data_IF_074469525444
#
_entry.id   IF_074469525444
#
_cell.length_a   1.000
_cell.length_b   1.000
_cell.length_c   1.000
_cell.angle_alpha   90.00
_cell.angle_beta   90.00
_cell.angle_gamma   90.00
#
_symmetry.space_group_name_H-M   'P 1'
#
loop_
_entity.id
_entity.type
_entity.pdbx_description
1 polymer ?
#
# COMPACT_ATOMS: atom_id res chain seq x y z
N UNK A 1 -15.38 51.10 14.97
CA UNK A 1 -14.87 49.98 14.64
C UNK A 1 -14.15 49.13 15.40
N UNK A 2 -14.33 48.36 16.34
CA UNK A 2 -14.64 46.75 16.09
C UNK A 2 -13.82 46.33 15.45
N UNK A 3 -13.54 45.18 15.54
CA UNK A 3 -12.71 44.55 16.67
C UNK A 3 -12.00 43.33 16.69
N UNK A 4 -10.95 43.26 17.50
CA UNK A 4 -10.17 42.43 17.85
C UNK A 4 -10.43 41.47 18.38
N UNK A 5 -11.71 40.29 17.91
CA UNK A 5 -11.87 38.91 18.28
C UNK A 5 -10.91 38.35 19.53
N UNK A 6 -11.05 38.86 21.21
CA UNK A 6 -10.32 38.01 21.91
C UNK A 6 -11.11 36.86 21.60
N UNK A 7 -10.44 35.66 21.37
CA UNK A 7 -11.05 34.27 21.66
C UNK A 7 -11.21 34.00 23.31
N UNK A 8 -12.35 33.60 23.23
CA UNK A 8 -13.28 33.82 24.67
C UNK A 8 -12.46 32.23 25.19
N UNK A 9 -12.19 32.54 26.44
CA UNK A 9 -11.53 31.39 27.57
C UNK A 9 -13.43 31.01 27.70
N UNK A 10 -13.09 29.52 26.80
CA UNK A 10 -13.99 28.50 27.67
C UNK A 10 -13.78 27.99 29.03
N UNK A 11 -14.11 27.97 29.88
CA UNK A 11 -13.87 27.95 30.81
C UNK A 11 -14.94 26.41 31.26
N UNK A 12 -14.94 25.78 30.54
CA UNK A 12 -15.18 23.94 30.95
C UNK A 12 -13.84 23.01 30.49
N UNK A 13 -12.76 22.78 31.29
CA UNK A 13 -12.06 22.16 30.92
C UNK A 13 -12.14 20.46 30.18
N UNK A 14 -12.20 21.05 29.23
CA UNK A 14 -11.79 19.67 28.22
C UNK A 14 -10.61 19.36 28.38
N UNK A 15 -9.97 18.25 28.84
CA UNK A 15 -8.90 17.42 29.01
C UNK A 15 -7.99 18.33 28.24
N UNK A 16 -6.84 19.13 28.59
CA UNK A 16 -5.64 19.30 27.90
C UNK A 16 -4.58 18.17 26.98
N UNK A 17 -4.82 18.36 25.86
CA UNK A 17 -3.57 17.46 25.08
C UNK A 17 -2.80 16.55 26.07
N UNK A 18 -2.26 17.10 26.58
CA UNK A 18 -1.24 17.03 27.92
C UNK A 18 -2.04 16.16 28.45
N UNK A 19 -2.88 16.33 29.08
CA UNK A 19 -3.38 15.66 30.49
C UNK A 19 -4.11 14.51 29.91
N UNK A 20 -4.45 14.25 28.54
CA UNK A 20 -4.99 13.02 28.06
C UNK A 20 -3.92 11.44 27.97
N UNK A 21 -2.47 12.50 27.24
CA UNK A 21 -1.91 11.59 26.28
C UNK A 21 -0.19 11.56 27.29
N UNK A 22 -0.43 12.47 28.41
CA UNK A 22 0.72 12.27 29.77
C UNK A 22 -0.04 10.97 30.74
N UNK A 23 -0.79 10.36 30.92
CA UNK A 23 -0.60 9.07 32.01
C UNK A 23 -0.85 8.09 31.13
N UNK A 24 -1.12 8.03 29.88
CA UNK A 24 -0.66 6.86 28.91
C UNK A 24 0.54 6.57 28.88
N UNK A 25 1.37 7.71 28.20
CA UNK A 25 2.83 7.46 27.81
C UNK A 25 3.59 7.35 29.03
N UNK A 26 3.13 7.99 30.16
CA UNK A 26 4.26 7.62 31.30
C UNK A 26 3.74 6.38 31.80
N UNK A 27 2.80 5.21 31.89
CA UNK A 27 2.29 3.55 31.88
C UNK A 27 2.60 3.16 30.97
N UNK A 28 2.77 3.50 29.47
CA UNK A 28 3.45 2.26 28.52
C UNK A 28 5.22 2.73 28.50
N UNK A 29 5.51 3.92 29.03
CA UNK A 29 7.08 4.45 29.13
C UNK A 29 7.98 4.34 30.53
N UNK A 30 6.75 3.22 31.62
CA UNK A 30 7.33 3.27 32.84
C UNK A 30 8.87 2.91 32.56
N UNK A 31 9.98 3.45 32.58
CA UNK A 31 11.41 2.46 32.45
C UNK A 31 12.46 3.54 31.49
N UNK A 32 11.47 4.43 30.54
CA UNK A 32 12.09 4.88 29.29
C UNK A 32 12.81 6.41 30.19
N UNK A 33 13.84 7.08 29.46
CA UNK A 33 14.15 8.45 29.40
C UNK A 33 13.55 9.58 29.49
N UNK A 34 13.09 10.18 31.12
CA UNK A 34 11.73 10.90 30.73
C UNK A 34 12.12 12.25 29.94
N UNK A 35 13.01 12.57 29.66
CA UNK A 35 13.53 13.30 28.39
C UNK A 35 12.59 12.85 26.75
N UNK A 36 12.92 11.69 26.46
CA UNK A 36 12.34 11.51 25.31
C UNK A 36 10.37 11.19 25.04
N UNK A 37 9.90 11.02 26.48
CA UNK A 37 8.64 11.09 26.65
C UNK A 37 8.15 12.30 26.53
N UNK A 38 9.03 13.69 27.06
CA UNK A 38 8.85 15.02 27.00
C UNK A 38 8.73 15.66 25.25
N UNK A 39 9.46 15.49 25.06
CA UNK A 39 9.97 15.27 23.74
C UNK A 39 8.80 14.86 22.38
N UNK A 40 7.63 13.94 22.64
CA UNK A 40 6.55 13.21 22.07
C UNK A 40 5.47 13.99 22.46
N UNK A 41 5.44 14.30 23.88
CA UNK A 41 4.37 15.24 24.53
C UNK A 41 4.21 16.28 23.42
N UNK A 42 5.27 17.27 23.46
CA UNK A 42 5.75 18.64 22.87
C UNK A 42 5.48 18.67 21.84
N UNK A 43 5.58 17.24 20.65
CA UNK A 43 5.56 16.90 19.24
C UNK A 43 3.99 17.24 18.95
N UNK A 44 3.17 16.35 19.38
CA UNK A 44 1.94 16.10 19.85
C UNK A 44 0.89 17.36 20.62
N UNK A 45 1.44 18.02 20.75
CA UNK A 45 1.08 19.40 21.43
C UNK A 45 0.84 20.26 20.38
N UNK A 46 2.41 20.28 19.55
CA UNK A 46 2.40 21.44 18.50
C UNK A 46 1.33 20.89 17.17
N UNK A 47 1.60 19.51 16.63
CA UNK A 47 0.81 18.87 15.82
C UNK A 47 -0.64 19.20 15.40
N UNK A 48 -0.99 20.03 14.16
CA UNK A 48 -2.38 19.56 14.46
C UNK A 48 -2.92 18.31 14.15
N UNK A 49 -3.98 17.73 15.05
CA UNK A 49 -4.81 16.75 14.29
C UNK A 49 -5.76 17.04 13.61
N UNK A 50 -5.64 17.52 11.93
CA UNK A 50 -6.63 17.47 11.21
C UNK A 50 -7.33 16.24 10.39
N UNK A 51 -7.07 15.49 10.29
CA UNK A 51 -7.02 14.19 9.45
C UNK A 51 -7.86 13.12 9.75
N UNK A 52 -9.26 13.02 9.43
CA UNK A 52 -10.30 11.97 9.85
C UNK A 52 -9.99 10.93 9.29
N UNK A 53 -10.73 9.98 9.23
CA UNK A 53 -10.37 8.57 9.27
C UNK A 53 -11.18 8.27 7.30
N UNK A 54 -11.51 9.16 6.96
CA UNK A 54 -11.39 8.73 5.40
C UNK A 54 -10.49 9.66 4.59
N UNK A 55 -9.44 10.58 5.30
CA UNK A 55 -8.43 11.05 4.87
C UNK A 55 -7.62 10.13 5.23
N UNK A 56 -7.25 9.62 5.76
CA UNK A 56 -5.90 8.54 6.18
C UNK A 56 -6.34 7.71 4.77
N UNK A 57 -7.73 7.26 5.09
CA UNK A 57 -7.92 5.77 3.86
C UNK A 57 -7.68 6.49 2.58
N UNK A 58 -7.94 7.57 2.27
CA UNK A 58 -7.35 7.87 0.93
C UNK A 58 -6.12 8.21 0.75
N UNK A 59 -5.25 8.80 1.64
CA UNK A 59 -3.64 8.79 1.39
C UNK A 59 -2.89 7.25 0.86
N UNK A 60 -3.49 6.41 2.25
CA UNK A 60 -3.13 5.05 2.12
C UNK A 60 -3.24 4.44 0.87
N UNK A 61 -4.78 4.57 0.02
CA UNK A 61 -5.32 3.81 -0.77
C UNK A 61 -4.18 4.52 -2.15
N UNK A 62 -4.40 5.74 -2.35
CA UNK A 62 -2.92 6.57 -3.33
C UNK A 62 -1.99 5.94 -3.41
N UNK A 63 -1.12 6.11 -2.40
CA UNK A 63 0.59 5.21 -1.92
C UNK A 63 0.37 3.63 -2.45
N UNK A 64 -0.52 3.07 -2.05
CA UNK A 64 -0.77 1.40 -2.42
C UNK A 64 -1.20 0.70 -3.38
N UNK A 65 -2.38 2.10 -4.13
CA UNK A 65 -2.55 1.64 -5.56
C UNK A 65 -1.39 2.12 -6.66
N UNK A 66 -0.36 1.60 -6.65
CA UNK A 66 0.52 2.36 -7.49
C UNK A 66 0.50 1.65 -8.94
N UNK A 67 1.31 2.31 -9.92
CA UNK A 67 1.87 1.92 -11.10
C UNK A 67 2.22 0.63 -11.44
N UNK A 68 2.94 -0.02 -10.17
CA UNK A 68 3.59 -1.26 -9.83
C UNK A 68 2.23 -2.33 -10.65
N UNK A 69 1.81 -1.92 -10.14
CA UNK A 69 0.01 -3.21 -10.29
C UNK A 69 0.26 -3.17 -12.11
N UNK A 70 -0.03 -2.10 -12.22
CA UNK A 70 -0.02 -1.99 -14.08
C UNK A 70 1.17 -2.77 -14.96
N UNK A 71 2.60 -2.38 -14.14
CA UNK A 71 3.36 -2.36 -15.04
C UNK A 71 3.63 -3.86 -14.90
N UNK A 72 3.52 -4.72 -13.43
CA UNK A 72 4.35 -5.65 -13.31
C UNK A 72 3.33 -6.84 -13.26
N UNK A 73 2.03 -6.54 -13.80
CA UNK A 73 0.99 -7.74 -13.64
C UNK A 73 1.01 -8.23 -15.18
N UNK A 74 0.96 -7.36 -15.90
CA UNK A 74 1.63 -7.87 -17.52
C UNK A 74 2.11 -9.25 -17.60
N UNK A 75 3.71 -9.14 -17.44
CA UNK A 75 4.83 -10.42 -17.28
C UNK A 75 4.42 -11.16 -16.29
N UNK A 76 3.91 -11.14 -15.01
CA UNK A 76 3.40 -12.05 -14.58
C UNK A 76 2.30 -12.48 -14.99
N UNK A 77 1.14 -12.48 -15.02
CA UNK A 77 0.63 -13.02 -16.06
C UNK A 77 0.80 -14.22 -17.53
N UNK A 78 2.19 -13.62 -18.49
CA UNK A 78 2.93 -14.37 -19.45
C UNK A 78 3.72 -15.53 -18.64
N UNK A 79 4.33 -15.04 -17.23
CA UNK A 79 5.24 -15.92 -16.42
C UNK A 79 4.75 -17.27 -15.90
N UNK A 80 3.47 -16.49 -15.43
CA UNK A 80 3.22 -17.56 -13.92
C UNK A 80 1.42 -18.39 -14.60
N UNK A 81 0.70 -17.61 -15.47
CA UNK A 81 -0.49 -18.00 -15.91
C UNK A 81 -1.46 -17.84 -14.44
N UNK A 82 -3.03 -17.28 -15.27
CA UNK A 82 -3.66 -16.60 -14.36
C UNK A 82 -3.97 -17.44 -12.67
N UNK A 83 -3.95 -18.64 -13.24
CA UNK A 83 -4.29 -19.10 -11.33
C UNK A 83 -3.14 -18.96 -10.45
N UNK A 84 -1.92 -19.59 -11.27
CA UNK A 84 -1.06 -19.15 -10.14
C UNK A 84 -0.82 -18.03 -9.40
N UNK A 85 -1.30 -16.58 -10.86
CA UNK A 85 -1.01 -15.45 -10.04
C UNK A 85 -2.03 -14.85 -8.76
N UNK A 86 -3.40 -15.29 -9.45
CA UNK A 86 -4.30 -15.32 -7.94
C UNK A 86 -3.71 -15.50 -6.66
N UNK A 87 -3.25 -17.08 -6.29
CA UNK A 87 -3.12 -17.49 -5.64
C UNK A 87 -1.21 -17.08 -4.85
N UNK A 88 -0.61 -16.72 -5.84
CA UNK A 88 0.53 -15.98 -5.31
C UNK A 88 0.41 -14.70 -4.94
N UNK A 89 -0.58 -13.63 -5.04
CA UNK A 89 -0.87 -12.51 -4.83
C UNK A 89 -1.91 -12.72 -3.20
N UNK A 90 -2.34 -13.79 -3.19
CA UNK A 90 -3.24 -14.21 -2.12
C UNK A 90 -2.20 -14.31 -1.14
N UNK A 91 -1.62 -15.53 -1.09
CA UNK A 91 -0.70 -15.53 -0.09
C UNK A 91 0.21 -14.35 0.40
N UNK A 92 0.82 -13.78 -0.86
CA UNK A 92 1.35 -12.36 -0.40
C UNK A 92 0.70 -11.22 0.13
N UNK A 93 -0.49 -11.08 -0.45
CA UNK A 93 -1.53 -10.25 0.71
C UNK A 93 -1.92 -10.46 1.93
N UNK A 94 -1.55 -11.25 2.46
CA UNK A 94 -1.92 -12.39 3.58
C UNK A 94 -0.93 -11.94 4.38
N UNK A 95 0.58 -12.13 4.46
CA UNK A 95 1.87 -11.53 4.99
C UNK A 95 1.77 -10.03 4.99
N UNK A 96 1.49 -9.27 4.06
CA UNK A 96 1.87 -7.98 3.86
C UNK A 96 0.21 -7.85 4.98
N UNK A 97 -1.21 -8.38 4.63
CA UNK A 97 -1.77 -7.87 5.90
C UNK A 97 -1.08 -8.22 7.38
N UNK A 98 -0.52 -9.00 7.87
CA UNK A 98 0.34 -9.12 9.35
C UNK A 98 1.35 -8.10 9.50
N UNK A 99 1.97 -7.29 8.18
CA UNK A 99 3.03 -6.38 8.44
C UNK A 99 1.86 -5.15 9.05
N UNK A 100 1.30 -4.71 7.89
CA UNK A 100 0.22 -3.64 8.12
C UNK A 100 -0.46 -3.51 9.29
N UNK A 101 -0.82 -4.41 9.66
CA UNK A 101 -1.53 -4.29 11.17
C UNK A 101 -0.93 -4.26 12.08
N UNK A 102 0.09 -4.78 11.86
CA UNK A 102 1.64 -4.50 13.33
C UNK A 102 1.76 -3.10 13.14
N UNK A 103 2.25 -2.56 11.86
CA UNK A 103 2.57 -1.31 11.69
C UNK A 103 1.83 -0.18 12.17
N UNK A 104 0.72 -0.64 12.23
CA UNK A 104 -0.98 0.30 12.84
C UNK A 104 -1.40 0.17 14.31
N UNK A 105 -1.01 -1.36 14.49
CA UNK A 105 -0.64 -1.03 16.16
C UNK A 105 0.10 -0.10 16.74
N UNK A 106 1.41 -0.22 16.09
CA UNK A 106 2.69 0.51 16.71
C UNK A 106 1.93 2.16 16.08
N UNK A 107 1.34 2.54 15.11
CA UNK A 107 1.53 3.86 14.87
C UNK A 107 0.31 4.42 15.58
N UNK A 108 -0.58 3.65 16.26
CA UNK A 108 -2.08 3.79 17.40
C UNK A 108 -0.99 3.84 18.72
N UNK A 109 0.00 3.52 18.96
CA UNK A 109 0.70 3.33 20.20
C UNK A 109 1.18 4.44 20.28
N UNK A 110 2.25 5.16 19.08
CA UNK A 110 2.78 6.23 19.05
C UNK A 110 2.80 6.36 17.90
N UNK A 111 2.17 7.49 17.70
CA UNK A 111 1.16 8.30 17.12
C UNK A 111 2.86 9.52 16.50
N UNK A 112 3.75 9.55 15.72
CA UNK A 112 4.86 10.06 15.83
C UNK A 112 5.22 10.82 14.21
N UNK A 113 5.14 11.79 14.40
CA UNK A 113 5.59 12.73 12.60
C UNK A 113 7.11 11.86 12.49
N UNK A 114 7.11 11.11 11.02
CA UNK A 114 8.01 10.48 10.80
C UNK A 114 7.83 9.00 10.69
N UNK A 115 6.77 8.30 10.75
CA UNK A 115 6.49 7.07 10.33
C UNK A 115 7.16 6.08 10.48
N UNK A 116 7.81 5.13 9.77
CA UNK A 116 8.29 3.95 10.37
C UNK A 116 10.10 3.94 11.19
N UNK A 117 10.45 5.27 10.47
CA UNK A 117 11.78 5.59 11.18
C UNK A 117 11.79 5.73 12.26
N UNK A 118 11.33 6.76 13.10
CA UNK A 118 11.09 6.94 14.28
C UNK A 118 10.24 6.27 14.81
N UNK A 119 9.56 5.07 14.45
CA UNK A 119 9.58 3.90 15.02
C UNK A 119 10.29 3.13 15.64
N UNK A 120 11.23 2.81 14.46
CA UNK A 120 12.73 2.23 14.25
C UNK A 120 13.59 2.69 15.42
N UNK A 121 13.82 3.97 15.69
CA UNK A 121 14.31 4.85 17.07
C UNK A 121 14.05 4.18 18.12
N UNK A 122 13.10 4.43 18.51
CA UNK A 122 11.96 4.13 19.55
C UNK A 122 12.17 2.86 20.07
N UNK A 123 11.06 1.86 19.72
CA UNK A 123 10.72 0.71 19.84
C UNK A 123 12.53 0.04 19.65
N UNK A 124 13.06 0.28 18.85
CA UNK A 124 14.66 -1.13 18.42
C UNK A 124 15.89 -0.56 18.94
N UNK A 125 16.46 0.57 18.19
CA UNK A 125 17.57 1.02 18.27
C UNK A 125 18.02 2.60 17.62
N UNK A 126 18.44 3.58 18.35
CA UNK A 126 18.93 4.60 17.05
C UNK A 126 19.49 4.43 16.05
N UNK A 127 20.32 3.56 16.08
CA UNK A 127 21.54 3.07 14.66
C UNK A 127 20.59 2.01 13.79
N UNK A 128 19.55 1.51 14.08
CA UNK A 128 18.84 0.72 13.13
C UNK A 128 17.70 1.92 12.62
N UNK A 129 17.04 3.12 13.55
CA UNK A 129 16.64 4.10 12.79
C UNK A 129 17.74 4.82 11.26
N UNK A 130 18.40 5.22 12.03
CA UNK A 130 19.73 5.72 11.03
C UNK A 130 20.05 4.58 9.49
N UNK A 131 20.13 3.89 10.10
CA UNK A 131 20.22 2.57 8.71
C UNK A 131 18.71 2.55 8.03
N UNK A 132 17.49 2.62 8.52
CA UNK A 132 16.48 2.39 7.78
C UNK A 132 16.31 4.46 7.35
N UNK A 133 16.85 5.26 7.83
CA UNK A 133 16.50 6.25 7.09
C UNK A 133 17.16 6.49 6.33
N UNK A 134 18.61 5.82 5.91
CA UNK A 134 19.81 5.37 4.48
C UNK A 134 18.92 4.93 4.04
N UNK A 135 18.63 4.07 4.06
CA UNK A 135 17.34 2.62 2.95
C UNK A 135 16.32 3.50 2.81
N UNK A 136 15.75 4.32 3.67
CA UNK A 136 14.42 4.75 2.79
C UNK A 136 14.84 5.97 1.57
N UNK A 137 16.12 6.61 1.88
CA UNK A 137 16.44 7.56 0.75
C UNK A 137 17.06 7.37 -0.51
N UNK A 138 17.32 5.82 -0.08
CA UNK A 138 18.00 5.27 -1.83
C UNK A 138 16.71 4.49 -2.11
N UNK A 139 16.13 3.61 -1.06
CA UNK A 139 14.38 3.36 -1.84
C UNK A 139 13.55 4.53 -2.85
N UNK A 140 13.54 6.15 -1.96
CA UNK A 140 12.76 6.65 -3.14
C UNK A 140 13.94 7.54 -4.00
N UNK A 141 14.89 7.62 -3.67
CA UNK A 141 16.04 7.73 -4.65
C UNK A 141 16.00 7.09 -6.11
N UNK A 142 15.93 5.74 -6.12
CA UNK A 142 15.53 4.86 -7.44
C UNK A 142 14.28 4.99 -7.94
N UNK A 143 13.18 4.89 -6.77
CA UNK A 143 11.74 4.68 -6.78
C UNK A 143 11.06 5.81 -7.59
N UNK A 144 11.57 6.82 -7.62
CA UNK A 144 10.40 7.94 -7.90
C UNK A 144 10.80 8.59 -9.06
N UNK A 145 12.32 7.80 -9.83
CA UNK A 145 12.50 7.77 -11.22
C UNK A 145 11.76 6.41 -12.23
N UNK A 146 11.43 5.49 -11.44
CA UNK A 146 10.40 4.36 -12.04
C UNK A 146 9.48 4.72 -11.88
N UNK A 147 8.74 5.12 -10.82
CA UNK A 147 7.38 6.29 -11.30
C UNK A 147 7.18 6.72 -12.28
N UNK A 148 8.14 7.71 -12.52
CA UNK A 148 8.24 8.54 -13.75
C UNK A 148 8.04 8.14 -15.08
N UNK A 149 9.28 6.63 -14.78
CA UNK A 149 8.87 6.01 -16.38
C UNK A 149 7.81 5.30 -16.60
N UNK A 150 7.29 4.66 -15.32
CA UNK A 150 6.29 3.98 -15.57
C UNK A 150 4.76 4.81 -16.04
N UNK A 151 4.64 5.81 -15.68
CA UNK A 151 3.77 6.84 -15.99
C UNK A 151 4.17 7.27 -17.26
N UNK A 152 5.22 7.98 -17.94
CA UNK A 152 5.42 7.86 -19.45
C UNK A 152 5.10 6.73 -19.98
N UNK A 153 4.78 5.55 -19.97
CA UNK A 153 4.74 3.95 -20.55
C UNK A 153 3.26 3.93 -20.63
N UNK A 154 2.68 4.19 -19.26
CA UNK A 154 0.81 4.46 -19.04
C UNK A 154 0.21 5.38 -20.11
N UNK A 155 1.07 6.82 -20.06
CA UNK A 155 0.21 7.54 -20.97
C UNK A 155 0.71 7.28 -22.49
N UNK A 156 1.55 6.55 -23.17
CA UNK A 156 1.59 6.28 -24.18
C UNK A 156 0.79 5.39 -24.81
N UNK A 157 0.63 3.83 -23.93
CA UNK A 157 -0.47 2.96 -24.38
C UNK A 157 -2.19 3.76 -24.14
N UNK A 158 -2.24 5.05 -22.97
CA UNK A 158 -3.20 5.54 -22.89
C UNK A 158 -3.82 6.20 -24.48
N UNK A 159 -2.73 6.97 -24.98
CA UNK A 159 -3.08 7.46 -26.19
C UNK A 159 -3.98 6.51 -27.34
N UNK A 160 -3.39 5.27 -27.46
CA UNK A 160 -3.78 4.57 -28.37
C UNK A 160 -4.93 3.61 -27.72
N UNK A 161 -4.99 2.88 -26.41
CA UNK A 161 -6.01 2.40 -25.86
C UNK A 161 -7.59 3.32 -25.60
N UNK A 162 -7.91 3.99 -26.70
CA UNK A 162 -9.55 4.19 -25.97
C UNK A 162 -10.22 2.72 -25.27
N UNK A 163 -11.26 3.28 -24.35
CA UNK A 163 -12.23 2.88 -23.85
C UNK A 163 -12.79 1.19 -24.29
N UNK A 164 -12.02 0.77 -25.24
CA UNK A 164 -12.39 -0.72 -25.79
C UNK A 164 -12.26 -2.04 -25.02
N UNK A 165 -11.37 -1.23 -24.51
CA UNK A 165 -10.92 -2.89 -23.32
C UNK A 165 -11.96 -3.17 -22.48
N UNK A 166 -12.90 -2.74 -21.74
CA UNK A 166 -14.18 -2.84 -20.86
C UNK A 166 -15.30 -3.17 -22.14
N UNK A 167 -15.38 -2.77 -22.79
CA UNK A 167 -16.48 -3.58 -24.46
C UNK A 167 -15.40 -4.66 -25.14
N UNK A 168 -14.29 -4.69 -25.22
CA UNK A 168 -13.97 -6.02 -25.80
C UNK A 168 -14.26 -7.57 -24.70
N UNK A 169 -14.22 -7.04 -23.65
CA UNK A 169 -14.22 -7.91 -22.36
C UNK A 169 -15.65 -8.14 -22.51
N UNK A 170 -16.94 -7.38 -22.79
CA UNK A 170 -18.17 -7.55 -22.70
C UNK A 170 -18.59 -8.14 -24.27
N UNK A 171 -17.74 -8.37 -25.03
CA UNK A 171 -18.04 -8.93 -26.17
C UNK A 171 -18.44 -8.51 -27.60
N UNK A 172 -17.83 -6.94 -26.98
CA UNK A 172 -18.18 -6.16 -28.17
C UNK A 172 -16.99 -5.68 -29.33
N UNK A 173 -15.79 -6.49 -29.05
CA UNK A 173 -14.67 -6.75 -30.01
C UNK A 173 -14.88 -6.71 -30.93
N UNK A 174 -13.90 -6.75 -32.12
CA UNK A 174 -14.12 -7.62 -33.77
C UNK A 174 -14.32 -8.92 -34.12
N UNK A 175 -14.46 -9.68 -32.67
CA UNK A 175 -14.33 -11.14 -32.71
C UNK A 175 -16.16 -11.54 -32.34
N UNK A 176 -16.67 -10.09 -32.08
CA UNK A 176 -18.13 -10.84 -31.48
C UNK A 176 -18.53 -11.87 -30.85
N UNK A 177 -17.67 -12.53 -29.68
CA UNK A 177 -18.07 -13.64 -28.81
C UNK A 177 -17.41 -12.81 -27.29
N UNK A 178 -18.27 -13.13 -26.64
CA UNK A 178 -17.89 -12.72 -24.67
C UNK A 178 -16.47 -13.51 -24.16
N UNK A 179 -15.34 -13.07 -24.35
CA UNK A 179 -14.12 -13.68 -23.96
C UNK A 179 -14.02 -14.75 -23.16
N UNK A 180 -14.46 -14.25 -22.17
CA UNK A 180 -15.41 -14.90 -21.14
C UNK A 180 -13.95 -15.81 -20.31
N UNK A 181 -14.10 -16.90 -19.39
CA UNK A 181 -13.20 -18.08 -19.13
C UNK A 181 -12.53 -18.74 -20.29
N UNK A 182 -12.24 -18.22 -21.30
CA UNK A 182 -11.62 -18.94 -22.81
C UNK A 182 -10.43 -19.04 -22.87
N UNK A 183 -9.39 -18.13 -22.16
CA UNK A 183 -7.67 -18.10 -21.68
C UNK A 183 -7.65 -18.87 -20.48
N UNK A 184 -8.55 -19.14 -19.64
CA UNK A 184 -8.75 -20.16 -18.24
C UNK A 184 -9.01 -21.56 -19.05
N UNK A 185 -9.28 -21.73 -20.32
CA UNK A 185 -9.27 -23.41 -20.70
C UNK A 185 -8.02 -23.18 -21.97
N UNK A 186 -7.77 -22.13 -22.79
CA UNK A 186 -6.45 -22.56 -23.65
C UNK A 186 -5.96 -21.31 -23.83
N UNK A 187 -4.76 -21.21 -23.56
CA UNK A 187 -3.31 -21.96 -23.01
C UNK A 187 -3.88 -23.07 -21.71
N UNK A 188 -4.34 -21.99 -20.55
CA UNK A 188 -4.71 -22.73 -19.30
C UNK A 188 -4.12 -22.12 -18.47
N UNK A 189 -4.56 -22.86 -16.88
CA UNK A 189 -4.65 -21.81 -15.72
C UNK A 189 -3.47 -21.88 -15.38
N UNK A 190 -2.39 -22.84 -15.94
CA UNK A 190 -0.70 -22.54 -15.45
C UNK A 190 -0.26 -22.69 -17.13
N UNK A 191 0.79 -21.54 -16.88
CA UNK A 191 1.72 -21.31 -17.50
C UNK A 191 3.28 -22.28 -16.80
N UNK A 192 3.86 -22.91 -17.84
CA UNK A 192 5.22 -23.15 -17.52
C UNK A 192 6.07 -21.94 -17.65
N UNK A 193 6.74 -21.98 -16.27
CA UNK A 193 7.80 -20.75 -16.66
C UNK A 193 8.73 -21.30 -17.65
N UNK A 194 9.56 -20.27 -18.56
CA UNK A 194 10.73 -20.39 -19.51
C UNK A 194 10.51 -21.86 -20.50
N UNK A 195 9.44 -22.63 -20.38
CA UNK A 195 9.34 -23.51 -20.89
C UNK A 195 9.78 -24.76 -20.79
N UNK A 196 10.48 -24.90 -18.97
CA UNK A 196 9.98 -25.64 -18.55
C UNK A 196 9.44 -26.50 -18.18
N UNK A 197 9.09 -28.05 -18.85
CA UNK A 197 8.53 -28.81 -18.55
C UNK A 197 8.16 -29.26 -16.91
N UNK A 198 6.67 -29.46 -16.69
CA UNK A 198 6.57 -30.30 -15.32
C UNK A 198 6.02 -29.21 -14.06
N UNK A 199 5.78 -29.94 -13.08
CA UNK A 199 5.89 -29.16 -11.88
C UNK A 199 6.54 -28.00 -11.14
N UNK A 200 7.66 -28.48 -11.58
CA UNK A 200 8.91 -27.11 -11.18
C UNK A 200 9.00 -26.33 -12.00
N UNK A 201 8.62 -26.18 -13.59
CA UNK A 201 8.43 -25.03 -14.16
C UNK A 201 7.40 -24.07 -13.73
N UNK A 202 5.81 -24.58 -13.34
CA UNK A 202 4.96 -24.12 -12.81
C UNK A 202 5.16 -23.37 -10.90
N UNK A 203 5.79 -24.37 -10.25
CA UNK A 203 6.97 -23.69 -9.21
C UNK A 203 7.63 -22.24 -9.87
N UNK A 204 8.65 -22.54 -9.89
CA UNK A 204 9.44 -21.15 -10.67
C UNK A 204 8.58 -19.97 -10.88
N UNK A 205 7.47 -20.53 -12.06
CA UNK A 205 6.45 -19.61 -12.13
C UNK A 205 5.37 -18.77 -10.88
N UNK A 206 5.44 -19.53 -9.97
CA UNK A 206 4.89 -19.18 -8.62
C UNK A 206 6.01 -18.19 -8.04
N UNK A 207 7.31 -18.73 -7.79
CA UNK A 207 8.22 -17.71 -7.09
C UNK A 207 8.78 -16.58 -7.80
N UNK A 208 8.00 -16.30 -9.07
CA UNK A 208 8.37 -15.08 -9.83
C UNK A 208 7.79 -14.22 -9.65
N UNK A 209 6.10 -14.52 -9.56
CA UNK A 209 5.29 -13.29 -9.04
C UNK A 209 5.67 -12.64 -7.77
N UNK A 210 5.92 -13.58 -6.51
CA UNK A 210 5.50 -12.41 -5.32
C UNK A 210 7.00 -11.63 -5.26
N UNK A 211 8.11 -11.52 -6.26
CA UNK A 211 8.96 -10.31 -6.32
C UNK A 211 8.29 -9.21 -7.10
N UNK A 212 7.15 -9.66 -8.10
CA UNK A 212 6.20 -8.05 -8.64
C UNK A 212 5.26 -7.86 -7.92
N UNK A 213 4.60 -9.05 -6.85
CA UNK A 213 3.74 -8.09 -5.75
C UNK A 213 4.26 -7.33 -4.94
N UNK A 214 5.70 -7.77 -4.28
CA UNK A 214 6.56 -6.62 -3.41
C UNK A 214 6.36 -5.41 -3.77
N UNK A 215 6.93 -5.45 -5.50
CA UNK A 215 7.10 -3.95 -5.76
C UNK A 215 5.63 -3.23 -5.98
N UNK A 216 4.58 -3.74 -5.95
CA UNK A 216 3.26 -2.91 -5.63
C UNK A 216 3.21 -2.78 -4.38
N UNK A 217 3.58 -3.47 -3.47
CA UNK A 217 3.25 -3.48 -1.77
C UNK A 217 4.30 -2.05 -0.89
N UNK A 218 5.32 -1.78 -1.95
CA UNK A 218 6.14 -1.22 -1.58
C UNK A 218 5.83 -0.08 -0.82
N UNK A 219 4.45 0.65 -1.16
CA UNK A 219 4.25 1.99 -0.56
C UNK A 219 2.86 2.01 0.49
N UNK A 220 2.85 0.72 0.92
CA UNK A 220 2.06 0.42 2.24
C UNK A 220 2.28 0.71 3.11
N UNK A 221 3.17 1.08 3.76
CA UNK A 221 3.80 1.77 5.03
C UNK A 221 3.92 3.26 5.12
N UNK A 222 3.22 4.12 4.35
CA UNK A 222 2.99 4.96 4.69
C UNK A 222 1.93 5.83 5.24
N UNK A 223 0.93 5.03 5.91
CA UNK A 223 -0.25 4.78 6.76
C UNK A 223 0.49 5.67 8.10
N UNK A 224 1.61 5.00 8.17
CA UNK A 224 2.40 5.25 9.89
C UNK A 224 2.42 7.21 9.54
N UNK A 225 2.72 7.60 8.55
CA UNK A 225 3.48 8.87 8.48
C UNK A 225 2.42 10.30 8.81
N UNK A 226 1.25 9.73 8.26
CA UNK A 226 -0.40 10.64 8.49
C UNK A 226 -0.92 10.19 10.28
N UNK A 227 -0.05 9.22 11.10
CA UNK A 227 -0.76 8.93 11.94
C UNK A 227 -0.32 10.02 12.96
N UNK A 228 0.46 11.13 12.92
CA UNK A 228 0.79 12.20 13.99
C UNK A 228 -0.72 12.92 13.84
N UNK A 229 -0.57 13.52 12.67
CA UNK A 229 -2.45 14.26 12.32
C UNK A 229 -4.05 13.75 12.27
N UNK A 230 -3.22 12.74 12.45
CA UNK A 230 -5.10 11.78 12.86
C UNK A 230 -5.34 12.15 13.83
N UNK A 231 -6.81 12.38 14.14
CA UNK A 231 -7.48 12.75 14.87
C UNK A 231 -7.68 11.39 15.80
N UNK A 232 -8.03 11.01 17.23
CA UNK A 232 -7.88 9.37 17.55
C UNK A 232 -7.22 8.80 17.22
N UNK A 233 -5.85 8.32 17.34
CA UNK A 233 -5.01 8.03 16.39
C UNK A 233 -5.48 6.40 16.53
N UNK A 234 -5.16 6.15 18.40
CA UNK A 234 -5.31 4.96 18.66
C UNK A 234 -6.83 4.20 18.34
N UNK A 235 -7.70 4.76 17.83
CA UNK A 235 -8.84 4.27 17.37
C UNK A 235 -8.93 4.51 15.44
N UNK A 236 -8.72 5.59 15.48
CA UNK A 236 -8.92 5.83 13.33
C UNK A 236 -7.89 4.96 12.92
N UNK A 237 -6.51 4.91 13.22
CA UNK A 237 -5.23 4.51 12.29
C UNK A 237 -6.28 2.66 12.31
N UNK A 238 -5.98 1.96 13.56
CA UNK A 238 -6.08 0.58 13.26
C UNK A 238 -7.86 0.27 11.95
N UNK A 239 -8.61 1.06 12.67
CA UNK A 239 -10.16 1.06 11.55
C UNK A 239 -9.51 1.59 9.98
N UNK A 240 -8.87 2.13 10.15
CA UNK A 240 -8.30 2.51 8.47
C UNK A 240 -7.69 1.77 7.77
N UNK A 241 -6.43 1.10 8.60
CA UNK A 241 -5.56 0.54 7.92
C UNK A 241 -6.31 -1.14 7.85
N UNK A 242 -7.19 -1.54 8.52
CA UNK A 242 -8.22 -3.22 8.50
C UNK A 242 -9.28 -2.36 6.81
N UNK A 243 -9.60 -1.66 6.91
CA UNK A 243 -10.72 -0.96 6.06
C UNK A 243 -10.03 -0.67 4.23
N UNK A 244 -8.10 -0.09 4.41
CA UNK A 244 -7.42 -0.17 3.42
C UNK A 244 -7.03 -1.60 2.85
N UNK A 245 -6.97 -2.21 4.29
CA UNK A 245 -6.52 -4.04 4.13
C UNK A 245 -7.64 -4.70 2.57
N UNK A 246 -9.02 -4.83 3.18
CA UNK A 246 -10.25 -5.25 2.33
C UNK A 246 -10.27 -4.72 1.01
N UNK A 247 -10.13 -3.32 0.75
CA UNK A 247 -10.33 -2.53 -0.49
C UNK A 247 -8.96 -2.85 -1.17
N UNK A 248 -7.78 -2.94 -0.93
CA UNK A 248 -6.67 -3.54 -1.56
C UNK A 248 -7.17 -4.93 -2.18
N UNK A 249 -7.31 -5.76 -1.23
CA UNK A 249 -6.78 -7.02 -1.50
C UNK A 249 -7.94 -7.34 -2.51
N UNK A 250 -9.50 -6.89 -2.48
CA UNK A 250 -10.83 -6.78 -3.50
C UNK A 250 -9.77 -6.09 -5.01
N UNK A 251 -9.36 -5.17 -4.93
CA UNK A 251 -8.65 -4.22 -6.14
C UNK A 251 -7.94 -5.02 -7.01
N UNK A 252 -6.69 -5.88 -5.98
CA UNK A 252 -5.80 -6.40 -6.76
C UNK A 252 -6.47 -7.66 -7.11
N UNK A 253 -7.31 -8.57 -6.57
CA UNK A 253 -7.75 -9.99 -6.94
C UNK A 253 -8.91 -9.42 -8.28
N UNK A 254 -9.85 -8.37 -8.27
CA UNK A 254 -10.63 -8.08 -9.19
C UNK A 254 -9.57 -7.71 -10.35
N UNK A 255 -8.90 -7.21 -10.42
CA UNK A 255 -7.60 -6.65 -11.51
C UNK A 255 -7.53 -7.67 -11.91
N UNK A 256 -6.64 -8.18 -11.49
CA UNK A 256 -6.09 -9.64 -11.58
C UNK A 256 -6.79 -10.56 -12.34
N UNK A 257 -8.12 -10.96 -11.87
CA UNK A 257 -8.97 -11.79 -12.60
C UNK A 257 -9.80 -11.23 -13.78
N UNK A 258 -9.58 -10.03 -13.65
CA UNK A 258 -10.16 -9.11 -15.20
C UNK A 258 -8.81 -9.14 -16.56
N UNK A 259 -7.79 -9.30 -15.62
CA UNK A 259 -6.34 -9.18 -16.84
C UNK A 259 -6.56 -10.75 -17.01
N UNK A 260 -6.59 -11.85 -16.31
CA UNK A 260 -6.89 -13.66 -17.00
C UNK A 260 -8.02 -13.72 -17.90
N UNK A 261 -9.06 -12.96 -17.78
CA UNK A 261 -10.11 -12.80 -18.49
C UNK A 261 -9.84 -11.94 -19.69
N UNK A 262 -8.91 -11.10 -19.97
CA UNK A 262 -8.90 -10.23 -21.03
C UNK A 262 -7.62 -10.49 -22.11
N UNK A 263 -6.64 -11.64 -21.21
CA UNK A 263 -5.59 -11.24 -22.07
C UNK A 263 -5.17 -13.01 -22.00
N UNK A 264 -4.86 -13.44 -23.07
CA UNK A 264 -4.12 -14.92 -23.49
C UNK A 264 -2.67 -14.78 -22.64
N UNK A 265 -2.22 -15.58 -21.94
CA UNK A 265 -0.88 -15.68 -20.81
C UNK A 265 0.12 -15.86 -22.14
N UNK A 266 -0.34 -16.62 -23.21
CA UNK A 266 0.58 -16.70 -24.41
C UNK A 266 0.90 -15.27 -25.38
N UNK A 267 0.40 -14.54 -25.22
CA UNK A 267 0.61 -13.62 -25.97
C UNK A 267 2.11 -12.64 -25.75
N UNK A 268 2.65 -12.59 -26.90
CA UNK A 268 4.26 -12.21 -27.07
C UNK A 268 4.50 -10.50 -26.55
N UNK A 269 3.29 -9.94 -27.01
CA UNK A 269 3.13 -8.35 -26.38
C UNK A 269 3.25 -8.51 -25.03
N UNK A 270 2.77 -9.19 -23.69
CA UNK A 270 2.92 -9.47 -22.36
C UNK A 270 4.59 -9.32 -22.00
N UNK A 271 5.66 -9.59 -22.98
CA UNK A 271 6.93 -9.68 -22.10
C UNK A 271 7.86 -8.72 -23.08
N UNK A 272 7.21 -8.74 -24.12
CA UNK A 272 8.13 -7.54 -25.00
C UNK A 272 8.00 -5.89 -24.48
N UNK A 273 8.46 -5.09 -23.93
CA UNK A 273 9.05 -3.69 -23.52
C UNK A 273 10.17 -3.01 -24.86
#
# INVERSE_FOLDING_TARGET
>A
MNSHAQIPEQNGETPTRENQARPILKRTLAGEDDAKTQAIISELVYTRQGLKQRHIQMIALAGTIGTGLFLATGKSLARSGPLIMLLAYCIVDMLICCVVLSVAELSALAPLSGGIIRHAEWFVDPALAFAQGWNSVYANAILLPAEMVTCAVIIDFWSDVNHASICITAGAGPQGYPMGFQFWRDPGPFVQFLGIDGSWGRFLGFWRVPSSAAYAFSNVEDISVAAAETQNPRHNIPKAAKRVFWRFLMFYLITICMMGLIAPSNDKGLVSN
#
